data_IF_084071535668
#
_entry.id   IF_084071535668
#
_cell.length_a   1.000
_cell.length_b   1.000
_cell.length_c   1.000
_cell.angle_alpha   90.00
_cell.angle_beta   90.00
_cell.angle_gamma   90.00
#
_symmetry.space_group_name_H-M   'P 1'
#
loop_
_entity.id
_entity.type
_entity.pdbx_description
1 polymer ?
#
# COMPACT_ATOMS: atom_id res chain seq x y z
N UNK A 1 -10.33 -20.51 -9.13
CA UNK A 1 -9.18 -19.95 -9.17
C UNK A 1 -8.61 -18.95 -8.32
N UNK A 2 -8.00 -19.08 -6.96
CA UNK A 2 -7.69 -18.28 -6.40
C UNK A 2 -6.51 -17.32 -6.94
N UNK A 3 -6.80 -16.19 -6.92
CA UNK A 3 -6.44 -15.18 -7.71
C UNK A 3 -5.13 -15.05 -6.51
N UNK A 4 -3.87 -15.11 -6.62
CA UNK A 4 -2.83 -14.88 -5.93
C UNK A 4 -2.96 -13.51 -5.14
N UNK A 5 -2.98 -13.10 -4.68
CA UNK A 5 -3.24 -11.38 -4.57
C UNK A 5 -2.15 -11.14 -3.79
N UNK A 6 -1.49 -10.20 -4.97
CA UNK A 6 -0.17 -9.38 -4.92
C UNK A 6 -0.48 -8.86 -3.89
N UNK A 7 0.90 -8.16 -2.62
CA UNK A 7 0.33 -7.34 -2.16
C UNK A 7 1.94 -6.43 -1.88
N UNK A 8 1.73 -5.30 -1.93
CA UNK A 8 2.61 -4.24 -2.04
C UNK A 8 3.70 -3.86 -0.07
N UNK A 9 4.35 -4.23 -0.11
CA UNK A 9 5.59 -3.77 0.85
C UNK A 9 6.17 -2.65 1.01
N UNK A 10 5.29 -1.52 2.10
CA UNK A 10 6.09 -0.46 2.41
C UNK A 10 6.65 -0.38 3.65
N UNK A 11 7.96 1.00 3.80
CA UNK A 11 8.40 1.20 4.68
C UNK A 11 7.10 2.41 4.89
N UNK A 12 7.03 2.74 6.35
CA UNK A 12 6.99 3.95 6.70
C UNK A 12 7.81 4.27 8.02
N UNK A 13 8.48 5.36 7.04
CA UNK A 13 9.23 6.95 8.12
C UNK A 13 8.86 7.85 8.25
N UNK A 14 8.52 8.24 9.26
CA UNK A 14 8.17 9.89 10.04
C UNK A 14 9.48 10.55 10.05
N UNK A 15 9.27 11.91 8.71
CA UNK A 15 10.50 12.77 8.84
C UNK A 15 9.37 13.97 8.71
N UNK A 16 9.98 15.08 9.67
CA UNK A 16 9.29 16.43 9.88
C UNK A 16 8.01 16.81 9.90
N UNK A 17 7.19 15.36 10.69
CA UNK A 17 5.78 15.27 10.69
C UNK A 17 4.92 14.91 9.83
N UNK A 18 5.81 14.42 8.84
CA UNK A 18 5.31 13.67 7.10
C UNK A 18 5.50 12.26 7.24
N UNK A 19 4.40 10.95 6.72
CA UNK A 19 4.80 9.78 6.81
C UNK A 19 4.60 9.76 5.28
N UNK A 20 6.35 9.03 4.93
CA UNK A 20 6.34 9.11 3.85
C UNK A 20 6.75 7.43 3.97
N UNK A 21 5.91 6.83 2.39
CA UNK A 21 5.49 5.40 2.20
C UNK A 21 6.68 5.30 1.38
N UNK A 22 7.93 4.20 1.11
CA UNK A 22 8.20 3.89 0.53
C UNK A 22 8.00 2.39 0.19
N UNK A 23 8.18 2.24 -1.18
CA UNK A 23 7.91 0.90 -1.58
C UNK A 23 9.46 -0.14 -1.18
N UNK A 24 9.52 -0.88 -0.56
CA UNK A 24 10.37 -1.85 -0.39
C UNK A 24 10.28 -3.04 -0.91
N UNK A 25 9.56 -3.72 -1.38
CA UNK A 25 9.08 -4.67 -2.06
C UNK A 25 7.89 -5.30 -2.42
N UNK A 26 7.60 -6.54 -2.44
CA UNK A 26 6.30 -6.86 -2.69
C UNK A 26 5.89 -8.39 -1.39
N UNK A 27 5.04 -8.91 -1.88
CA UNK A 27 4.24 -10.33 -0.92
C UNK A 27 3.09 -11.01 -1.25
N UNK A 28 3.65 -11.97 -0.90
CA UNK A 28 2.71 -13.25 -1.49
C UNK A 28 1.96 -13.80 -0.46
N UNK A 29 0.36 -14.01 -0.83
CA UNK A 29 -0.01 -15.30 -0.04
C UNK A 29 -0.12 -16.36 -0.34
N UNK A 30 0.40 -17.40 0.67
CA UNK A 30 0.67 -18.60 -0.16
C UNK A 30 -0.61 -19.61 0.33
N UNK A 31 -0.52 -20.38 -0.17
CA UNK A 31 -1.85 -21.66 0.12
C UNK A 31 -1.66 -22.55 1.45
N UNK A 32 -1.56 -21.87 2.42
CA UNK A 32 -1.19 -22.50 3.85
C UNK A 32 -1.88 -21.06 4.62
N UNK A 33 -1.61 -19.69 3.83
CA UNK A 33 -2.18 -18.61 4.56
C UNK A 33 -1.12 -17.70 4.71
N UNK A 34 0.37 -18.44 4.96
CA UNK A 34 1.59 -17.28 5.02
C UNK A 34 1.60 -16.14 4.45
N UNK A 35 2.35 -15.58 4.17
CA UNK A 35 3.14 -14.54 3.64
C UNK A 35 4.22 -14.23 3.17
N UNK A 36 4.60 -14.68 1.96
CA UNK A 36 5.56 -14.59 1.50
C UNK A 36 6.39 -13.22 0.98
N UNK A 37 7.22 -12.79 1.82
CA UNK A 37 7.60 -11.22 1.59
C UNK A 37 9.08 -11.18 0.64
N UNK A 38 9.25 -10.85 -0.56
CA UNK A 38 10.10 -10.15 -1.49
C UNK A 38 10.67 -9.10 -1.04
N UNK A 39 11.97 -8.54 -0.12
CA UNK A 39 12.18 -7.35 0.15
C UNK A 39 13.23 -6.80 -0.89
N UNK A 40 13.15 -5.64 -1.50
CA UNK A 40 14.45 -5.15 -2.41
C UNK A 40 15.46 -3.97 -2.01
N UNK A 41 14.99 -3.65 -0.34
CA UNK A 41 15.55 -3.01 0.00
C UNK A 41 15.81 -3.38 1.83
N UNK A 42 16.33 -3.12 2.45
CA UNK A 42 16.13 -3.27 3.89
C UNK A 42 15.46 -2.54 4.64
N UNK A 43 14.37 -2.47 5.33
CA UNK A 43 13.75 -1.82 6.34
C UNK A 43 14.81 -0.99 7.27
N UNK A 44 15.24 0.05 7.27
CA UNK A 44 15.92 0.55 8.71
C UNK A 44 15.38 1.15 9.57
N UNK A 45 14.08 1.45 9.42
CA UNK A 45 12.99 2.36 10.44
C UNK A 45 12.30 1.34 11.42
N UNK A 46 12.26 -0.30 11.09
CA UNK A 46 12.01 -1.21 11.79
C UNK A 46 10.11 -1.42 11.77
N UNK A 47 9.66 -0.76 11.01
CA UNK A 47 8.42 -0.39 10.53
C UNK A 47 8.12 -0.83 9.27
N UNK A 48 7.40 -2.02 9.16
CA UNK A 48 6.99 -2.35 7.62
C UNK A 48 5.30 -2.60 7.50
N UNK A 49 5.03 -2.15 6.44
CA UNK A 49 3.33 -2.28 6.20
C UNK A 49 3.09 -3.21 4.79
N UNK A 50 2.15 -4.41 4.71
CA UNK A 50 2.02 -5.15 4.11
C UNK A 50 0.62 -4.67 3.61
N UNK A 51 0.26 -3.85 2.29
CA UNK A 51 -0.97 -3.71 1.64
C UNK A 51 -1.59 -4.30 0.22
N UNK A 52 -2.68 -4.50 0.15
CA UNK A 52 -3.14 -5.31 -0.63
C UNK A 52 -3.01 -3.96 -2.31
N UNK A 53 -2.04 -4.76 -3.61
CA UNK A 53 -1.97 -3.81 -4.17
C UNK A 53 -3.53 -3.65 -5.51
N UNK A 54 -3.67 -1.61 -5.01
CA UNK A 54 -4.39 -1.54 -5.89
C UNK A 54 -3.93 -0.85 -7.26
N UNK A 55 -4.24 -1.24 -8.09
CA UNK A 55 -3.90 -0.59 -9.53
C UNK A 55 -4.15 1.15 -9.69
N UNK A 56 -3.17 1.76 -9.36
CA UNK A 56 -3.61 3.36 -9.64
C UNK A 56 -4.24 3.29 -11.17
N UNK A 57 -5.22 3.46 -11.02
CA UNK A 57 -6.37 3.20 -12.64
C UNK A 57 -7.86 3.26 -12.01
N UNK A 58 -7.73 2.77 -11.01
CA UNK A 58 -9.20 2.09 -9.89
C UNK A 58 -9.59 3.35 -9.05
N UNK A 59 -8.92 4.43 -8.48
CA UNK A 59 -9.05 5.31 -8.30
C UNK A 59 -10.02 6.21 -8.99
N UNK A 60 -11.33 6.05 -9.63
CA UNK A 60 -11.99 6.91 -10.10
C UNK A 60 -12.42 7.74 -8.47
N UNK A 61 -11.65 9.15 -8.69
CA UNK A 61 -12.27 10.23 -7.98
C UNK A 61 -13.63 10.08 -7.89
N UNK A 62 -14.14 9.36 -6.32
CA UNK A 62 -15.27 9.81 -5.94
C UNK A 62 -15.17 10.24 -4.57
N UNK A 63 -14.96 11.17 -4.64
CA UNK A 63 -14.75 12.49 -3.87
C UNK A 63 -16.25 13.09 -3.49
N UNK A 64 -16.84 13.34 -2.68
CA UNK A 64 -18.51 13.85 -2.40
C UNK A 64 -17.97 15.17 -3.31
N UNK A 65 -18.44 15.83 -4.33
CA UNK A 65 -17.80 17.38 -4.33
C UNK A 65 -18.96 18.39 -3.92
N UNK A 66 -18.38 18.79 -2.91
CA UNK A 66 -18.90 19.91 -2.35
C UNK A 66 -19.26 20.81 -2.95
N UNK A 67 -20.86 20.81 -3.20
CA UNK A 67 -21.46 21.57 -3.25
C UNK A 67 -21.86 23.02 -2.51
N UNK A 68 -20.78 24.12 -3.15
CA UNK A 68 -20.67 25.26 -2.64
C UNK A 68 -21.22 26.15 -3.53
N UNK A 69 -22.72 26.59 -3.01
CA UNK A 69 -23.10 27.87 -3.92
C UNK A 69 -23.69 28.42 -5.06
N UNK A 70 -23.62 28.42 -5.20
CA UNK A 70 -24.78 29.49 -6.33
C UNK A 70 -26.16 29.93 -6.93
N UNK A 71 -26.96 30.58 -5.95
CA UNK A 71 -28.16 31.59 -6.32
C UNK A 71 -28.66 32.31 -5.20
#
# INVERSE_FOLDING_TARGET
>A
MESKKMKIVYVVTERNNKNYWNRVGVAFTNKDGSLSVRLEAIPVSGEMQIRDYVVRGELTDTAPVSQQLAA
#
